data_IF_060075622797
#
_entry.id   IF_060075622797
#
_cell.length_a   1.000
_cell.length_b   1.000
_cell.length_c   1.000
_cell.angle_alpha   90.00
_cell.angle_beta   90.00
_cell.angle_gamma   90.00
#
_symmetry.space_group_name_H-M   'P 1'
#
loop_
_entity.id
_entity.type
_entity.pdbx_description
1 polymer ?
#
# COMPACT_ATOMS: atom_id res chain seq x y z
N UNK A 1 30.58 21.53 8.64
CA UNK A 1 30.60 19.88 9.33
C UNK A 1 30.47 18.83 8.10
N UNK A 2 30.76 18.10 7.81
CA UNK A 2 30.24 17.35 6.64
C UNK A 2 29.23 16.15 7.11
N UNK A 3 27.96 16.45 6.58
CA UNK A 3 27.39 14.90 7.21
C UNK A 3 27.59 14.15 6.55
N UNK A 4 29.17 12.95 6.03
CA UNK A 4 29.35 12.42 5.26
C UNK A 4 30.11 11.50 6.35
N UNK A 5 30.47 11.66 7.15
CA UNK A 5 31.15 10.85 8.28
C UNK A 5 30.42 10.06 9.34
N UNK A 6 28.74 10.17 9.22
CA UNK A 6 28.05 10.01 10.13
C UNK A 6 27.28 8.49 9.37
N UNK A 7 27.70 7.99 8.18
CA UNK A 7 27.15 6.96 7.51
C UNK A 7 27.76 5.98 7.11
N UNK A 8 29.49 6.34 7.68
CA UNK A 8 30.21 5.40 7.31
C UNK A 8 30.93 4.40 8.58
N UNK A 9 29.88 4.34 9.90
CA UNK A 9 30.20 3.22 10.51
C UNK A 9 29.16 2.14 10.18
N UNK A 10 29.96 0.95 9.79
CA UNK A 10 29.48 0.14 8.81
C UNK A 10 27.92 -0.43 9.44
N UNK A 11 27.29 -0.61 8.76
CA UNK A 11 26.27 -1.05 8.59
C UNK A 11 26.63 -2.84 9.17
N UNK A 12 25.84 -3.11 10.32
CA UNK A 12 25.82 -4.92 10.55
C UNK A 12 25.53 -5.65 9.55
N UNK A 13 26.56 -7.07 9.32
CA UNK A 13 26.07 -7.03 8.65
C UNK A 13 24.75 -7.68 8.15
N UNK A 14 24.08 -7.96 9.29
CA UNK A 14 22.38 -8.31 9.54
C UNK A 14 21.59 -7.27 9.28
N UNK A 15 21.66 -5.69 8.92
CA UNK A 15 21.74 -4.93 8.28
C UNK A 15 21.28 -4.46 7.02
N UNK A 16 22.68 -5.08 6.54
CA UNK A 16 22.72 -4.74 5.17
C UNK A 16 22.10 -5.81 4.50
N UNK A 17 21.94 -7.19 4.94
CA UNK A 17 21.12 -8.01 4.47
C UNK A 17 19.75 -7.69 4.65
N UNK A 18 18.85 -7.36 5.26
CA UNK A 18 17.93 -6.51 5.43
C UNK A 18 17.70 -5.57 4.62
N UNK A 19 18.35 -4.59 3.94
CA UNK A 19 18.56 -3.66 3.24
C UNK A 19 17.91 -4.34 1.92
N UNK A 20 19.33 -5.55 1.23
CA UNK A 20 19.19 -5.85 0.02
C UNK A 20 17.90 -6.72 0.10
N UNK A 21 17.28 -7.48 1.00
CA UNK A 21 16.23 -8.34 0.98
C UNK A 21 14.77 -6.96 0.53
N UNK A 22 14.84 -6.19 1.27
CA UNK A 22 13.96 -4.66 1.15
C UNK A 22 13.79 -4.47 -0.57
N UNK A 23 15.07 -3.69 -1.32
CA UNK A 23 15.17 -3.91 -2.32
C UNK A 23 15.29 -4.90 -3.58
N UNK A 24 15.11 -6.07 -3.40
CA UNK A 24 14.92 -7.21 -4.20
C UNK A 24 13.12 -7.17 -3.93
N UNK A 25 12.51 -7.22 -2.52
CA UNK A 25 10.94 -7.15 -2.72
C UNK A 25 10.28 -5.77 -3.39
N UNK A 26 10.87 -5.29 -3.57
CA UNK A 26 10.56 -3.76 -3.80
C UNK A 26 10.83 -3.61 -5.61
N UNK A 27 11.74 -4.34 -5.85
CA UNK A 27 12.01 -4.41 -7.34
C UNK A 27 13.19 -2.64 -7.60
N UNK A 28 13.35 -2.68 -6.49
CA UNK A 28 14.95 -1.29 -6.52
C UNK A 28 16.08 -2.11 -6.58
N UNK A 29 16.71 -3.31 -6.66
CA UNK A 29 17.85 -3.35 -6.58
C UNK A 29 18.91 -2.86 -7.60
N UNK A 30 18.49 -2.72 -8.54
CA UNK A 30 19.11 -2.18 -9.96
C UNK A 30 19.01 -0.44 -9.53
N UNK A 31 18.68 -0.06 -8.64
CA UNK A 31 18.08 1.42 -8.53
C UNK A 31 19.05 2.12 -7.10
N UNK A 32 19.64 0.86 -6.31
CA UNK A 32 20.23 1.00 -4.98
C UNK A 32 20.97 2.34 -4.86
N UNK A 33 22.22 2.86 -6.29
CA UNK A 33 22.76 3.79 -5.76
C UNK A 33 21.71 5.18 -6.20
N UNK A 34 20.41 5.10 -6.99
CA UNK A 34 20.46 6.40 -7.25
C UNK A 34 19.58 6.99 -6.13
N UNK A 35 19.88 8.49 -6.51
CA UNK A 35 19.38 9.45 -5.51
C UNK A 35 17.93 9.64 -5.40
N UNK A 36 16.94 9.40 -4.41
CA UNK A 36 15.60 9.39 -4.15
C UNK A 36 14.87 10.73 -4.90
N UNK A 37 15.37 11.38 -5.42
CA UNK A 37 14.88 12.37 -5.89
C UNK A 37 14.94 12.71 -7.76
N UNK A 38 15.63 11.38 -7.93
CA UNK A 38 15.74 11.12 -9.47
C UNK A 38 14.94 9.64 -9.50
N UNK A 39 14.53 9.60 -8.99
CA UNK A 39 13.41 8.03 -8.76
C UNK A 39 11.97 8.76 -9.70
N UNK A 40 11.21 8.20 -10.36
CA UNK A 40 9.93 8.27 -10.63
C UNK A 40 9.01 8.52 -9.31
N UNK A 41 7.40 8.75 -9.47
CA UNK A 41 6.66 8.70 -8.74
C UNK A 41 6.39 7.09 -7.99
N UNK A 42 6.24 6.15 -8.97
CA UNK A 42 5.69 4.83 -8.47
C UNK A 42 6.96 3.99 -7.76
N UNK A 43 8.62 4.69 -8.55
CA UNK A 43 9.99 4.33 -7.81
C UNK A 43 10.25 4.67 -6.48
N UNK A 44 9.43 5.76 -6.04
CA UNK A 44 10.07 6.72 -5.12
C UNK A 44 8.78 5.94 -4.06
N UNK A 45 7.37 5.64 -4.06
CA UNK A 45 6.47 4.67 -3.69
C UNK A 45 7.21 3.55 -3.06
N UNK A 46 7.99 2.91 -4.05
CA UNK A 46 8.29 1.16 -3.68
C UNK A 46 9.60 1.94 -2.89
N UNK A 47 10.83 2.97 -2.74
CA UNK A 47 11.75 3.45 -1.74
C UNK A 47 11.00 3.42 -0.80
N UNK A 48 10.42 4.34 -0.33
CA UNK A 48 9.32 4.27 0.68
C UNK A 48 8.83 2.95 1.11
N UNK A 49 8.28 1.90 0.72
CA UNK A 49 7.88 1.07 1.08
C UNK A 49 9.42 -0.01 1.54
N UNK A 50 10.04 0.04 0.51
CA UNK A 50 11.32 -0.78 1.13
C UNK A 50 12.74 0.04 2.25
N UNK A 51 11.86 1.04 2.44
CA UNK A 51 12.41 1.95 4.39
C UNK A 51 12.39 1.32 5.14
N UNK A 52 10.76 1.09 5.15
CA UNK A 52 9.70 0.03 6.01
C UNK A 52 10.39 -1.07 6.20
N UNK A 53 10.17 -1.99 5.14
CA UNK A 53 10.40 -3.16 5.12
C UNK A 53 12.24 -3.75 5.60
N UNK A 54 13.01 -2.65 5.51
CA UNK A 54 14.36 -2.97 5.88
C UNK A 54 14.45 -2.85 7.42
N UNK A 55 13.60 -2.46 8.03
CA UNK A 55 13.15 -2.48 9.35
C UNK A 55 12.88 -3.83 10.22
N UNK A 56 12.68 -4.91 9.65
CA UNK A 56 12.09 -6.05 9.24
C UNK A 56 10.81 -6.62 10.17
N UNK A 57 9.79 -5.49 9.67
CA UNK A 57 8.74 -5.16 10.54
C UNK A 57 7.88 -6.45 9.66
N UNK A 58 6.65 -7.14 10.99
CA UNK A 58 5.62 -7.86 10.84
C UNK A 58 4.06 -7.27 10.39
N UNK A 59 4.50 -5.75 10.56
CA UNK A 59 3.20 -4.71 10.59
C UNK A 59 3.98 -3.52 9.63
N UNK A 60 3.30 -3.38 8.27
CA UNK A 60 3.54 -2.03 7.91
C UNK A 60 2.07 -1.45 7.47
N UNK A 61 2.35 0.12 7.73
CA UNK A 61 0.90 1.41 7.63
C UNK A 61 1.48 1.96 6.74
N UNK A 62 0.52 2.19 5.70
CA UNK A 62 0.09 2.67 4.09
C UNK A 62 -0.55 4.02 3.90
N UNK A 63 -0.19 5.23 4.51
CA UNK A 63 -1.02 6.37 4.34
C UNK A 63 -1.31 6.99 2.72
N UNK A 64 -2.44 6.27 2.22
CA UNK A 64 -2.75 6.62 0.52
C UNK A 64 -1.64 6.15 -0.23
N UNK A 65 -0.78 4.96 -0.51
CA UNK A 65 0.19 4.50 -1.28
C UNK A 65 -0.09 5.23 -2.79
N UNK A 66 -1.42 4.91 -3.73
CA UNK A 66 -1.63 5.10 -4.04
C UNK A 66 -2.06 6.51 -4.80
N UNK A 67 -2.56 7.49 -4.16
CA UNK A 67 -2.26 8.74 -4.27
C UNK A 67 -1.35 9.42 -5.86
N UNK A 68 -1.25 10.55 -6.14
CA UNK A 68 -0.56 11.13 -7.08
C UNK A 68 0.00 10.00 -7.71
N UNK A 69 -0.54 8.64 -7.83
CA UNK A 69 0.54 7.91 -9.06
C UNK A 69 -0.90 7.70 -10.07
N UNK A 70 0.02 7.71 -11.57
CA UNK A 70 -1.31 7.11 -12.99
C UNK A 70 -2.00 5.78 -12.57
N UNK A 71 -2.73 5.14 -13.13
CA UNK A 71 -3.20 3.79 -12.69
C UNK A 71 -2.25 2.89 -13.06
N UNK A 72 -1.27 2.68 -13.64
CA UNK A 72 -0.24 1.53 -14.23
C UNK A 72 0.44 1.61 -12.46
N UNK A 73 1.17 2.55 -12.25
CA UNK A 73 1.71 2.82 -11.03
C UNK A 73 0.98 2.41 -9.49
N UNK A 74 -0.28 2.72 -9.52
CA UNK A 74 -1.26 2.15 -8.52
C UNK A 74 -1.76 0.89 -8.85
N UNK A 75 -1.75 0.28 -9.59
CA UNK A 75 -1.56 -1.37 -9.75
C UNK A 75 -0.50 -1.87 -9.47
N UNK A 76 0.30 -1.54 -9.87
CA UNK A 76 2.26 -1.99 -9.42
C UNK A 76 2.35 -1.91 -8.24
N UNK A 77 2.02 -0.88 -6.98
CA UNK A 77 2.02 -1.05 -5.71
C UNK A 77 0.90 -1.96 -5.40
N UNK A 78 -0.15 -1.40 -5.29
CA UNK A 78 -1.22 -2.67 -5.03
C UNK A 78 -0.69 -4.21 -4.89
N UNK A 79 -0.16 -4.33 -6.51
CA UNK A 79 0.05 -5.80 -6.62
C UNK A 79 1.54 -6.81 -5.53
N UNK A 80 2.51 -5.07 -5.30
CA UNK A 80 3.57 -5.35 -3.91
C UNK A 80 2.86 -5.77 -3.14
N UNK A 81 2.13 -4.75 -2.56
CA UNK A 81 1.67 -4.74 -1.15
C UNK A 81 1.03 -6.37 -1.18
N UNK A 82 0.18 -6.55 -2.41
CA UNK A 82 -0.66 -8.04 -2.04
C UNK A 82 0.56 -9.62 -2.27
N UNK A 83 1.40 -9.17 -2.64
CA UNK A 83 2.63 -9.83 -2.50
C UNK A 83 3.55 -10.05 -1.27
N UNK A 84 3.93 -8.80 -0.45
CA UNK A 84 4.53 -8.90 0.57
C UNK A 84 3.61 -9.46 1.84
N UNK A 85 2.14 -8.90 1.66
CA UNK A 85 0.87 -10.20 2.72
C UNK A 85 0.93 -11.77 2.20
N UNK A 86 1.21 -11.92 1.09
CA UNK A 86 1.03 -13.55 0.73
C UNK A 86 2.06 -14.35 1.00
N UNK A 87 2.59 -14.23 0.64
CA UNK A 87 4.03 -14.34 0.42
C UNK A 87 5.03 -14.14 1.27
N UNK A 88 5.58 -12.79 2.11
CA UNK A 88 6.54 -12.87 3.02
C UNK A 88 5.56 -12.91 4.63
N UNK A 89 3.93 -12.54 4.42
CA UNK A 89 3.34 -12.62 5.84
C UNK A 89 3.07 -11.56 6.45
N UNK A 90 3.48 -10.34 5.49
CA UNK A 90 3.50 -9.24 6.35
C UNK A 90 1.72 -8.88 6.32
N UNK A 91 1.74 -8.18 8.01
CA UNK A 91 0.12 -7.67 7.93
C UNK A 91 0.22 -6.14 7.04
N UNK A 92 -0.29 -5.39 6.74
CA UNK A 92 -0.57 -4.72 6.24
C UNK A 92 -2.18 -3.70 6.45
N UNK A 93 -1.80 -2.63 6.77
CA UNK A 93 -2.74 -1.77 7.18
C UNK A 93 -2.34 -0.20 5.77
N UNK A 94 -3.95 -0.47 5.17
CA UNK A 94 -3.36 1.03 4.12
C UNK A 94 -4.89 1.84 4.19
N UNK A 95 -4.16 3.18 4.28
CA UNK A 95 -5.61 4.12 4.06
C UNK A 95 -6.01 3.81 2.18
N UNK A 96 -7.05 4.05 1.62
CA UNK A 96 -7.19 3.81 0.32
C UNK A 96 -8.69 4.68 0.16
N UNK A 97 -8.53 5.61 -0.74
CA UNK A 97 -9.81 6.53 -1.35
C UNK A 97 -10.60 5.52 -2.42
N UNK A 98 -10.02 4.78 -2.81
CA UNK A 98 -10.77 4.41 -4.29
C UNK A 98 -11.96 2.80 -3.44
N UNK A 99 -12.85 2.58 -3.72
CA UNK A 99 -13.58 1.63 -3.30
C UNK A 99 -13.39 0.39 -4.03
N UNK A 100 -13.08 0.50 -5.36
CA UNK A 100 -12.69 -0.50 -5.82
C UNK A 100 -11.50 -1.57 -5.72
N UNK A 101 -10.60 -0.64 -5.36
CA UNK A 101 -9.43 -1.06 -4.92
C UNK A 101 -9.06 -1.65 -3.36
N UNK A 102 -10.01 -1.18 -2.46
CA UNK A 102 -10.13 -1.92 -1.36
C UNK A 102 -10.95 -3.36 -1.24
N UNK A 103 -11.92 -3.33 -2.14
CA UNK A 103 -12.91 -4.14 -2.78
C UNK A 103 -11.89 -5.54 -3.34
N UNK A 104 -10.47 -5.00 -4.18
CA UNK A 104 -9.78 -5.84 -4.93
C UNK A 104 -8.68 -6.29 -4.39
N UNK A 105 -8.34 -5.90 -3.26
CA UNK A 105 -6.41 -6.41 -2.25
C UNK A 105 -6.64 -5.79 -0.97
N UNK A 106 -8.46 -6.00 -0.50
CA UNK A 106 -8.58 -6.46 1.40
C UNK A 106 -8.65 -7.41 1.63
N UNK A 107 -8.30 -8.06 2.61
CA UNK A 107 -9.19 -9.11 3.26
C UNK A 107 -9.91 -8.46 4.18
N UNK A 108 -9.52 -7.19 4.79
CA UNK A 108 -10.61 -6.50 6.02
C UNK A 108 -10.50 -5.51 5.70
N UNK A 109 -12.26 -4.71 5.44
CA UNK A 109 -12.17 -2.88 5.44
C UNK A 109 -13.05 -2.12 6.64
N UNK A 110 -12.11 -1.65 7.12
CA UNK A 110 -13.35 -0.45 8.11
C UNK A 110 -13.20 1.04 7.59
N UNK A 111 -14.83 0.46 7.50
CA UNK A 111 -14.67 1.95 7.18
C UNK A 111 -15.09 3.52 8.16
N UNK A 112 -14.48 4.49 8.10
CA UNK A 112 -14.21 5.60 9.17
C UNK A 112 -15.86 6.46 8.77
N UNK A 113 -16.90 7.23 9.18
CA UNK A 113 -17.32 8.12 9.62
C UNK A 113 -17.07 9.13 11.10
N UNK A 114 -16.98 10.13 10.71
CA UNK A 114 -16.67 10.81 11.90
C UNK A 114 -15.83 10.60 12.39
N UNK A 115 -14.88 10.12 12.22
CA UNK A 115 -13.89 9.40 13.51
C UNK A 115 -14.35 8.37 14.14
N UNK A 116 -15.28 7.89 13.92
CA UNK A 116 -16.09 6.01 14.40
C UNK A 116 -15.69 5.37 13.40
N UNK A 117 -15.69 4.26 13.85
CA UNK A 117 -16.13 3.13 12.61
C UNK A 117 -17.39 2.51 12.56
N UNK A 118 -17.62 3.07 10.88
CA UNK A 118 -19.23 2.74 10.79
C UNK A 118 -19.43 1.32 10.31
N UNK A 119 -18.36 0.77 9.47
CA UNK A 119 -18.61 -0.63 8.68
C UNK A 119 -16.82 -1.12 8.97
N UNK A 120 -17.49 -2.51 9.54
CA UNK A 120 -15.98 -3.49 9.67
C UNK A 120 -16.81 -5.11 9.04
N UNK A 121 -15.29 -5.45 8.30
CA UNK A 121 -15.53 -6.63 8.06
C UNK A 121 -15.36 -7.13 6.08
N UNK A 122 -14.76 -8.36 6.46
CA UNK A 122 -14.88 -8.65 4.80
C UNK A 122 -15.24 -7.69 3.77
N UNK A 123 -14.65 -7.16 2.78
CA UNK A 123 -15.06 -6.29 1.71
C UNK A 123 -16.43 -6.65 1.50
N UNK A 124 -16.78 -8.07 0.11
CA UNK A 124 -17.94 -7.96 -0.31
C UNK A 124 -18.83 -8.40 0.91
N UNK A 125 -19.26 -8.23 2.20
CA UNK A 125 -20.07 -8.51 2.87
C UNK A 125 -20.48 -7.05 3.40
N UNK A 126 -19.25 -5.55 3.49
CA UNK A 126 -19.81 -4.39 4.12
C UNK A 126 -19.46 -3.69 3.41
N UNK A 127 -19.19 -3.57 2.06
CA UNK A 127 -19.18 -2.91 0.64
C UNK A 127 -20.49 -3.01 -0.07
N UNK A 128 -21.35 -2.07 0.56
CA UNK A 128 -23.07 -2.51 -0.23
C UNK A 128 -23.20 -0.86 -0.75
N UNK A 129 -24.39 -0.97 -1.44
CA UNK A 129 -25.20 0.80 -1.79
C UNK A 129 -25.24 1.93 -0.51
N UNK A 130 -25.95 0.76 0.57
CA UNK A 130 -26.44 1.46 1.73
C UNK A 130 -25.35 2.08 2.36
N UNK A 131 -24.18 1.10 3.06
CA UNK A 131 -22.95 1.60 3.50
C UNK A 131 -22.09 2.53 2.61
N UNK A 132 -21.93 2.71 1.57
CA UNK A 132 -21.28 4.07 0.45
C UNK A 132 -22.76 4.88 0.56
N UNK A 133 -23.85 5.15 0.77
CA UNK A 133 -24.57 6.08 0.62
C UNK A 133 -24.02 7.13 2.33
N UNK A 134 -24.02 5.85 3.15
CA UNK A 134 -23.87 6.15 4.60
C UNK A 134 -22.16 7.04 4.94
N UNK A 135 -21.49 6.39 3.95
CA UNK A 135 -20.27 6.64 4.27
C UNK A 135 -19.84 8.20 3.48
N UNK A 136 -20.10 8.13 2.18
CA UNK A 136 -20.38 9.31 1.44
C UNK A 136 -21.20 10.03 1.04
N UNK A 137 -22.41 10.01 1.38
CA UNK A 137 -23.33 10.64 1.32
C UNK A 137 -24.01 10.49 -0.19
N UNK A 138 -23.42 9.67 -1.24
CA UNK A 138 -24.17 9.50 -2.27
C UNK A 138 -24.68 7.80 -2.73
N UNK A 139 -25.38 8.05 -3.55
CA UNK A 139 -25.66 6.53 -4.29
C UNK A 139 -25.33 6.00 -5.24
N UNK A 140 -24.64 5.03 -4.86
CA UNK A 140 -23.51 4.38 -6.03
C UNK A 140 -24.29 2.95 -5.58
N UNK A 141 -24.30 2.19 -7.52
CA UNK A 141 -24.67 0.71 -7.33
C UNK A 141 -23.49 -0.10 -7.12
N UNK A 142 -23.68 -0.86 -6.14
CA UNK A 142 -22.53 -2.04 -6.33
C UNK A 142 -23.17 -3.12 -7.23
N UNK A 143 -22.21 -3.54 -8.21
CA UNK A 143 -23.00 -4.89 -9.08
C UNK A 143 -21.94 -5.61 -8.93
N UNK A 144 -22.21 -6.75 -10.00
CA UNK A 144 -20.81 -7.99 -9.95
C UNK A 144 -20.58 -8.22 -11.78
N UNK A 145 -19.68 -7.89 -11.67
CA UNK A 145 -19.08 -7.90 -12.86
C UNK A 145 -17.81 -9.12 -12.57
N UNK A 146 -18.09 -10.09 -14.24
CA UNK A 146 -17.14 -11.41 -14.02
C UNK A 146 -17.33 -12.08 -12.91
N UNK A 147 -17.99 -12.17 -11.59
CA UNK A 147 -18.02 -12.92 -10.36
C UNK A 147 -17.28 -11.95 -9.28
N UNK A 148 -16.85 -10.70 -9.64
CA UNK A 148 -16.40 -9.58 -8.71
C UNK A 148 -17.14 -8.50 -8.46
N UNK A 149 -17.41 -8.07 -7.44
CA UNK A 149 -18.03 -7.11 -6.66
C UNK A 149 -17.09 -5.92 -7.36
N UNK A 150 -18.12 -4.37 -8.18
CA UNK A 150 -17.57 -3.46 -8.50
C UNK A 150 -18.61 -2.24 -8.07
N UNK A 151 -18.29 -1.25 -7.44
CA UNK A 151 -18.51 0.09 -7.17
C UNK A 151 -18.99 0.64 -8.76
N UNK A 152 -20.04 1.68 -9.32
CA UNK A 152 -19.97 1.98 -10.51
C UNK A 152 -20.25 3.49 -10.01
N UNK A 153 -18.80 4.17 -10.43
CA UNK A 153 -19.15 5.90 -10.34
C UNK A 153 -19.90 6.46 -11.65
N UNK A 154 -20.14 7.14 -11.13
CA UNK A 154 -21.29 7.56 -12.76
C UNK A 154 -20.56 8.72 -13.08
#
# INVERSE_FOLDING_TARGET
LPYSSIFKAGLDQENQTQVERALALTDLTELRDRRVGALSGGQRQRAFIAMALAQNTELLFLDEPTTFLDVRYQVEILRLVERLNKEEGITIVMVLHDINQALSYSDEVIGLLDGQVSIQGPPEEVITSESIQTLYGIDLPVIRADGRLCVMAV
#
